data_IF_769644081640
#
_entry.id   IF_769644081640
#
_cell.length_a   1.000
_cell.length_b   1.000
_cell.length_c   1.000
_cell.angle_alpha   90.00
_cell.angle_beta   90.00
_cell.angle_gamma   90.00
#
_symmetry.space_group_name_H-M   'P 1'
#
loop_
_entity.id
_entity.type
_entity.pdbx_description
1 polymer ?
#
# COMPACT_ATOMS: atom_id res chain seq x y z
N UNK A 1 -9.37 10.27 -11.55
CA UNK A 1 -8.51 11.15 -11.17
C UNK A 1 -7.14 10.59 -10.66
N UNK A 2 -6.16 11.21 -9.75
CA UNK A 2 -4.69 11.27 -9.97
C UNK A 2 -4.37 11.72 -8.41
N UNK A 3 -3.24 11.49 -8.14
CA UNK A 3 -2.66 11.50 -6.57
C UNK A 3 -2.83 13.13 -5.91
N UNK A 4 -2.75 13.86 -6.99
CA UNK A 4 -3.45 15.49 -6.79
C UNK A 4 -5.01 15.40 -5.85
N UNK A 5 -5.90 15.05 -6.95
CA UNK A 5 -6.97 14.96 -7.06
C UNK A 5 -7.61 14.47 -5.62
N UNK A 6 -7.07 13.10 -4.97
CA UNK A 6 -6.93 13.12 -3.95
C UNK A 6 -6.79 13.85 -2.55
N UNK A 7 -5.78 14.53 -2.76
CA UNK A 7 -4.85 15.45 -2.17
C UNK A 7 -6.66 16.63 -1.70
N UNK A 8 -6.74 16.84 -2.72
CA UNK A 8 -8.02 18.08 -2.33
C UNK A 8 -8.71 17.55 -2.27
N UNK A 9 -9.72 16.18 -1.64
CA UNK A 9 -10.72 15.62 -1.90
C UNK A 9 -10.60 15.64 -0.01
N UNK A 10 -9.42 15.25 0.38
CA UNK A 10 -9.18 15.19 1.71
C UNK A 10 -8.85 16.25 2.31
N UNK A 11 -8.23 17.72 1.58
CA UNK A 11 -8.69 18.37 2.07
C UNK A 11 -10.22 19.29 2.31
N UNK A 12 -10.78 19.33 0.97
CA UNK A 12 -12.12 19.66 2.00
C UNK A 12 -12.99 18.59 2.81
N UNK A 13 -12.55 17.40 2.88
CA UNK A 13 -13.53 16.87 4.13
C UNK A 13 -12.85 17.05 5.03
N UNK A 14 -11.85 17.45 5.41
CA UNK A 14 -10.91 18.16 6.65
C UNK A 14 -11.95 19.52 6.93
N UNK A 15 -12.16 20.00 5.50
CA UNK A 15 -12.50 21.46 6.01
C UNK A 15 -14.33 21.74 6.27
N UNK A 16 -14.81 20.54 5.64
CA UNK A 16 -16.10 20.41 5.95
C UNK A 16 -16.28 19.15 6.96
N UNK A 17 -15.31 18.83 7.96
CA UNK A 17 -15.78 18.26 8.69
C UNK A 17 -16.25 17.09 8.76
N UNK A 18 -16.00 16.66 7.89
CA UNK A 18 -16.78 14.77 7.13
C UNK A 18 -16.02 13.79 7.84
N UNK A 19 -15.99 13.52 9.08
CA UNK A 19 -15.61 12.44 10.02
C UNK A 19 -16.02 11.07 10.13
N UNK A 20 -15.64 9.99 9.77
CA UNK A 20 -15.59 8.73 10.40
C UNK A 20 -14.71 8.09 11.81
N UNK A 21 -15.85 7.23 12.20
CA UNK A 21 -14.75 7.26 13.58
C UNK A 21 -14.70 5.65 13.23
N UNK A 22 -13.12 5.24 13.60
CA UNK A 22 -12.98 3.79 13.06
C UNK A 22 -13.38 2.85 14.41
N UNK A 23 -12.79 1.37 14.23
CA UNK A 23 -13.14 0.16 15.29
C UNK A 23 -12.35 0.83 16.64
N UNK A 24 -11.46 1.64 16.57
CA UNK A 24 -11.06 1.69 17.69
C UNK A 24 -11.42 3.22 18.70
N UNK A 25 -12.48 3.95 18.05
CA UNK A 25 -12.87 4.78 18.17
C UNK A 25 -11.82 6.00 17.92
N UNK A 26 -10.85 6.14 17.08
CA UNK A 26 -9.90 7.17 16.09
C UNK A 26 -10.74 7.66 14.85
N UNK A 27 -10.82 9.28 15.77
CA UNK A 27 -11.19 9.74 14.15
C UNK A 27 -10.93 10.04 12.65
N UNK A 28 -10.97 9.46 11.89
CA UNK A 28 -10.78 9.06 10.15
C UNK A 28 -11.23 10.27 9.86
N UNK A 29 -10.78 11.00 8.19
CA UNK A 29 -11.22 11.22 7.10
C UNK A 29 -11.31 10.20 6.15
N UNK A 30 -12.06 9.41 5.36
CA UNK A 30 -12.03 8.41 4.67
C UNK A 30 -12.94 8.93 3.11
N UNK A 31 -12.27 8.21 2.08
CA UNK A 31 -12.70 8.38 0.65
C UNK A 31 -13.16 6.89 0.70
N UNK A 32 -14.00 6.41 0.17
CA UNK A 32 -14.90 5.33 0.16
C UNK A 32 -15.02 4.48 -1.64
N UNK A 33 -14.19 3.62 -1.79
CA UNK A 33 -14.19 3.27 -3.09
C UNK A 33 -13.38 4.14 -3.72
N UNK A 34 -12.53 5.06 -3.73
CA UNK A 34 -11.68 5.06 -4.23
C UNK A 34 -10.85 4.70 -5.83
N UNK A 35 -10.55 5.25 -6.73
CA UNK A 35 -10.05 4.66 -7.82
C UNK A 35 -9.39 6.07 -8.54
N UNK A 36 -7.85 6.01 -8.60
CA UNK A 36 -7.21 7.05 -9.29
C UNK A 36 -5.60 6.49 -9.61
N UNK A 37 -5.12 7.20 -10.75
CA UNK A 37 -3.94 7.09 -11.01
C UNK A 37 -3.23 7.32 -9.75
N UNK A 38 -2.10 6.36 -9.65
CA UNK A 38 -1.09 6.43 -8.34
C UNK A 38 0.04 6.99 -9.61
N UNK A 39 0.31 8.55 -9.52
CA UNK A 39 1.52 9.07 -10.80
C UNK A 39 2.54 9.46 -9.46
N UNK A 40 2.29 9.50 -8.26
CA UNK A 40 3.43 10.08 -7.22
C UNK A 40 2.91 9.03 -6.03
N UNK A 41 4.72 8.89 -5.73
CA UNK A 41 4.55 8.04 -4.78
C UNK A 41 4.28 7.88 -3.19
N UNK A 42 3.41 9.47 -3.27
CA UNK A 42 3.13 9.40 -1.59
C UNK A 42 1.73 10.47 -1.92
N UNK A 43 0.76 10.02 -1.12
CA UNK A 43 -0.21 11.03 -1.13
C UNK A 43 0.21 12.73 -0.48
N UNK A 44 0.37 11.85 1.12
CA UNK A 44 1.04 12.85 2.04
C UNK A 44 2.00 12.20 2.75
N UNK A 45 3.17 13.29 3.30
CA UNK A 45 4.15 12.84 4.12
C UNK A 45 5.34 12.63 3.54
N UNK A 46 6.26 12.00 3.70
CA UNK A 46 7.95 11.98 2.99
C UNK A 46 7.67 10.30 3.02
N UNK A 47 8.24 9.39 2.03
CA UNK A 47 8.54 8.50 1.78
C UNK A 47 9.79 7.95 2.93
N UNK A 48 10.16 6.94 3.60
CA UNK A 48 11.50 6.67 4.27
C UNK A 48 11.84 5.84 3.53
N UNK A 49 13.13 6.06 2.40
CA UNK A 49 13.71 5.41 1.76
C UNK A 49 14.35 3.98 2.06
N UNK A 50 14.80 4.06 3.50
CA UNK A 50 15.40 3.22 4.52
C UNK A 50 14.40 2.24 4.58
N UNK A 51 13.49 2.31 4.80
CA UNK A 51 12.38 1.94 5.77
C UNK A 51 11.68 0.76 4.14
N UNK A 52 11.41 1.69 3.18
CA UNK A 52 11.10 0.97 2.14
C UNK A 52 12.64 -0.09 1.54
N UNK A 53 13.75 0.29 0.96
CA UNK A 53 14.91 -0.84 0.98
C UNK A 53 14.51 -1.81 2.10
N UNK A 54 14.12 -2.18 3.64
CA UNK A 54 14.05 -2.78 4.23
C UNK A 54 13.09 -3.93 4.08
N UNK A 55 11.87 -2.84 3.79
CA UNK A 55 10.97 -4.01 3.64
C UNK A 55 10.82 -4.85 2.37
N UNK A 56 10.95 -4.19 1.35
CA UNK A 56 11.63 -4.85 -0.44
C UNK A 56 12.31 -5.87 0.55
N UNK A 57 13.39 -6.33 0.94
CA UNK A 57 14.27 -6.78 0.90
C UNK A 57 13.76 -7.89 1.79
N UNK A 58 12.96 -7.75 2.66
CA UNK A 58 11.88 -9.22 3.95
C UNK A 58 10.70 -9.29 2.81
N UNK A 59 10.33 -8.46 1.91
CA UNK A 59 9.21 -9.22 0.75
C UNK A 59 10.00 -10.14 0.11
N UNK A 60 10.99 -10.01 -0.48
CA UNK A 60 11.81 -10.56 -1.54
C UNK A 60 12.43 -11.81 -0.54
N UNK A 61 12.63 -12.14 0.39
CA UNK A 61 12.77 -12.95 1.55
C UNK A 61 11.73 -14.31 1.65
N UNK A 62 10.52 -13.83 1.03
CA UNK A 62 9.43 -14.49 1.72
C UNK A 62 8.95 -15.02 3.24
N UNK A 63 9.95 -14.64 3.73
CA UNK A 63 9.33 -14.78 5.40
C UNK A 63 8.42 -14.38 5.79
N UNK A 64 7.87 -15.38 6.74
CA UNK A 64 6.69 -15.05 7.45
C UNK A 64 6.64 -14.23 8.96
N UNK A 65 8.14 -14.19 9.03
CA UNK A 65 8.18 -13.27 10.39
C UNK A 65 8.94 -11.63 10.44
N UNK A 66 8.31 -11.55 11.23
CA UNK A 66 8.81 -10.22 11.77
C UNK A 66 10.13 -9.47 11.75
N UNK A 67 10.84 -10.57 12.53
CA UNK A 67 11.96 -10.66 13.43
C UNK A 67 13.18 -10.62 11.65
N UNK A 68 12.81 -11.09 10.46
CA UNK A 68 13.51 -11.14 9.75
C UNK A 68 13.82 -9.92 8.68
N UNK A 69 12.60 -8.76 8.84
CA UNK A 69 12.78 -7.17 8.59
C UNK A 69 14.19 -6.93 9.02
N UNK A 70 15.39 -6.61 8.39
CA UNK A 70 16.90 -5.79 8.77
C UNK A 70 16.29 -4.57 9.99
N UNK A 71 16.72 -4.16 10.79
CA UNK A 71 16.58 -3.91 11.84
C UNK A 71 16.86 -2.28 11.40
N UNK A 72 15.88 -1.27 11.83
CA UNK A 72 15.05 -1.63 12.99
C UNK A 72 13.66 -2.24 12.61
N UNK A 73 13.34 -3.37 12.99
CA UNK A 73 11.81 -3.43 12.94
C UNK A 73 10.98 -2.62 13.35
N UNK A 74 10.11 -2.02 12.61
CA UNK A 74 8.71 -1.07 12.67
C UNK A 74 7.80 -1.62 14.12
N UNK A 75 7.34 -0.73 14.85
CA UNK A 75 6.85 -1.05 16.24
C UNK A 75 5.72 -1.60 15.27
N UNK A 76 5.06 -0.74 14.25
CA UNK A 76 3.79 -1.56 13.93
C UNK A 76 3.30 -3.19 13.44
N UNK A 77 4.46 -3.63 12.56
CA UNK A 77 4.85 -4.81 12.73
C UNK A 77 4.82 -5.77 13.53
N UNK A 78 5.58 -5.53 14.71
CA UNK A 78 5.78 -6.02 16.45
C UNK A 78 4.23 -6.03 16.98
N UNK A 79 3.53 -5.17 16.89
CA UNK A 79 2.44 -5.22 17.11
C UNK A 79 0.97 -5.82 16.73
N UNK A 80 1.39 -6.41 15.22
CA UNK A 80 0.37 -7.12 14.81
C UNK A 80 0.78 -8.57 14.65
N UNK A 81 2.06 -8.68 14.48
CA UNK A 81 2.31 -10.36 14.88
C UNK A 81 2.40 -11.06 16.18
N UNK A 82 2.44 -12.31 16.03
CA UNK A 82 2.39 -13.35 17.07
C UNK A 82 3.60 -12.79 18.32
N UNK A 83 3.32 -13.44 19.31
CA UNK A 83 4.29 -13.14 20.22
C UNK A 83 6.06 -13.61 19.69
N UNK A 84 5.88 -14.59 18.79
CA UNK A 84 7.07 -15.35 18.44
C UNK A 84 7.56 -14.12 16.85
N UNK A 85 6.72 -14.06 16.41
CA UNK A 85 7.31 -12.65 15.33
C UNK A 85 6.01 -13.16 14.03
N UNK A 86 5.33 -14.19 13.96
CA UNK A 86 4.82 -14.74 13.01
C UNK A 86 3.37 -13.70 12.51
N UNK A 87 3.53 -13.88 10.72
CA UNK A 87 2.39 -12.75 10.43
C UNK A 87 1.73 -13.67 8.67
N UNK A 88 0.78 -12.77 8.59
CA UNK A 88 0.42 -13.32 7.05
C UNK A 88 0.18 -12.58 5.77
N UNK A 89 1.37 -10.83 6.48
CA UNK A 89 1.48 -9.59 5.31
C UNK A 89 2.81 -9.61 4.96
N UNK A 90 3.31 -10.92 4.28
CA UNK A 90 4.52 -10.29 3.47
C UNK A 90 4.23 -10.95 2.25
N UNK A 91 4.16 -9.79 1.50
CA UNK A 91 3.66 -9.54 0.15
C UNK A 91 4.87 -10.51 -0.74
N UNK A 92 5.91 -10.66 -0.64
CA UNK A 92 6.69 -11.06 -1.65
C UNK A 92 6.34 -13.27 -1.44
N UNK A 93 6.27 -13.64 -0.12
CA UNK A 93 5.55 -14.64 0.24
C UNK A 93 4.13 -14.68 -0.80
N UNK A 94 3.31 -13.82 -0.38
CA UNK A 94 2.07 -14.35 -1.08
C UNK A 94 1.95 -14.42 -2.60
N UNK A 95 3.02 -13.81 -3.56
CA UNK A 95 3.46 -13.85 -5.18
C UNK A 95 4.21 -15.00 -5.24
N UNK A 96 5.43 -15.26 -4.62
CA UNK A 96 6.82 -15.59 -5.77
C UNK A 96 6.36 -17.07 -4.45
N UNK A 97 6.01 -17.27 -3.47
CA UNK A 97 6.23 -18.90 -2.85
C UNK A 97 5.37 -19.75 -3.68
N UNK A 98 5.95 -20.72 -3.46
CA UNK A 98 5.79 -21.85 -4.46
C UNK A 98 4.23 -22.60 -3.79
N UNK A 99 4.45 -22.48 -1.96
CA UNK A 99 2.76 -22.53 -1.86
C UNK A 99 1.62 -21.89 -2.12
N UNK A 100 2.03 -20.72 -2.51
CA UNK A 100 0.96 -20.05 -3.33
C UNK A 100 1.00 -19.97 -4.96
N UNK A 101 1.44 -21.43 -5.52
CA UNK A 101 1.78 -21.56 -6.93
C UNK A 101 2.94 -20.59 -8.11
N UNK A 102 3.45 -19.86 -7.08
CA UNK A 102 4.25 -18.64 -7.88
C UNK A 102 3.31 -18.22 -8.49
N UNK A 103 2.81 -17.23 -8.04
CA UNK A 103 1.93 -16.56 -8.83
C UNK A 103 2.50 -15.56 -9.75
N UNK A 104 3.47 -14.88 -9.94
CA UNK A 104 4.32 -13.99 -10.69
C UNK A 104 5.22 -14.43 -11.64
N UNK A 105 5.02 -15.99 -11.79
CA UNK A 105 5.64 -16.91 -13.06
C UNK A 105 4.54 -17.67 -13.57
N UNK A 106 3.62 -17.36 -13.05
CA UNK A 106 2.21 -17.87 -13.75
C UNK A 106 1.44 -16.07 -14.50
N UNK A 107 1.52 -14.78 -13.86
CA UNK A 107 1.39 -13.82 -14.78
C UNK A 107 2.28 -13.48 -15.76
N UNK A 108 3.54 -13.61 -15.43
CA UNK A 108 4.61 -13.86 -16.61
C UNK A 108 4.13 -14.65 -17.58
N UNK A 109 4.24 -15.86 -17.54
CA UNK A 109 4.00 -17.21 -18.06
C UNK A 109 2.18 -16.55 -19.32
N UNK A 110 1.65 -15.96 -19.00
CA UNK A 110 0.37 -15.61 -19.65
C UNK A 110 0.50 -15.07 -20.46
N UNK A 111 1.22 -13.01 -19.94
CA UNK A 111 1.36 -12.35 -20.88
C UNK A 111 2.46 -12.45 -21.34
N UNK A 112 3.12 -13.22 -21.59
CA UNK A 112 3.94 -13.40 -22.87
C UNK A 112 3.72 -14.49 -23.42
N UNK A 113 2.56 -15.57 -23.36
CA UNK A 113 1.78 -16.52 -24.98
C UNK A 113 0.75 -15.66 -25.04
N UNK A 114 0.07 -14.97 -23.97
CA UNK A 114 -1.19 -13.80 -24.60
C UNK A 114 -0.94 -12.37 -24.26
N UNK A 115 -0.60 -11.61 -25.07
CA UNK A 115 -0.22 -9.92 -24.59
C UNK A 115 -1.69 -9.72 -24.36
N UNK A 116 -3.01 -9.42 -24.75
CA UNK A 116 -3.79 -9.05 -24.90
C UNK A 116 -4.99 -9.86 -23.46
N UNK A 117 -4.81 -10.56 -22.94
CA UNK A 117 -4.87 -11.59 -21.82
C UNK A 117 -5.03 -10.25 -20.62
N UNK A 118 -6.72 -11.25 -19.94
CA UNK A 118 -7.01 -10.34 -18.84
C UNK A 118 -6.91 -11.23 -17.64
N UNK A 119 -6.13 -12.25 -17.07
CA UNK A 119 -6.07 -13.70 -16.41
C UNK A 119 -4.94 -12.80 -15.49
N UNK A 120 -3.55 -12.44 -16.23
CA UNK A 120 -2.64 -11.36 -15.54
C UNK A 120 -3.10 -11.39 -14.00
N UNK A 121 -3.46 -12.27 -13.25
CA UNK A 121 -3.95 -11.81 -11.60
C UNK A 121 -3.07 -12.14 -10.97
N UNK A 122 -2.51 -11.35 -9.40
CA UNK A 122 -2.24 -12.10 -8.20
C UNK A 122 -2.57 -12.08 -7.44
N UNK A 123 -3.02 -12.72 -6.34
CA UNK A 123 -3.99 -12.63 -5.31
C UNK A 123 -3.34 -12.81 -3.98
N UNK A 124 -3.45 -11.79 -3.27
CA UNK A 124 -2.26 -11.60 -2.22
C UNK A 124 -3.17 -12.05 -0.91
N UNK A 125 -4.48 -11.74 -1.02
CA UNK A 125 -5.65 -12.33 0.25
C UNK A 125 -6.07 -13.95 -0.11
N UNK A 126 -5.87 -14.30 1.04
CA UNK A 126 -6.58 -15.89 0.95
C UNK A 126 -7.82 -15.98 2.15
N UNK A 127 -8.65 -17.16 1.65
CA UNK A 127 -9.87 -17.57 2.30
C UNK A 127 -9.39 -17.60 3.89
N UNK A 128 -8.17 -18.57 3.85
CA UNK A 128 -8.07 -18.63 5.56
C UNK A 128 -7.73 -17.56 6.37
N UNK A 129 -7.20 -16.47 5.51
CA UNK A 129 -7.12 -15.22 6.43
C UNK A 129 -8.64 -14.83 7.42
N UNK A 130 -9.44 -15.26 6.82
CA UNK A 130 -10.63 -14.61 7.82
C UNK A 130 -10.56 -16.01 9.38
N UNK A 131 -9.64 -16.38 9.39
CA UNK A 131 -9.87 -17.75 10.73
C UNK A 131 -8.11 -17.26 11.22
N UNK A 132 -7.24 -17.20 10.18
CA UNK A 132 -6.14 -16.88 10.95
C UNK A 132 -5.54 -15.45 11.19
N UNK A 133 -6.35 -14.56 11.02
CA UNK A 133 -5.72 -12.97 11.13
C UNK A 133 -5.52 -12.79 12.63
N UNK A 134 -6.44 -13.46 13.02
CA UNK A 134 -6.18 -13.11 15.07
C UNK A 134 -5.85 -14.64 15.57
N UNK A 135 -5.35 -16.00 15.15
CA UNK A 135 -4.55 -16.34 15.93
C UNK A 135 -3.16 -16.26 16.56
N UNK A 136 -3.52 -17.22 17.77
CA UNK A 136 -2.14 -16.76 18.91
C UNK A 136 -1.58 -15.38 19.11
N UNK A 137 -2.36 -14.74 19.08
CA UNK A 137 -2.36 -13.25 19.44
C UNK A 137 -1.89 -11.85 18.18
N UNK A 138 -1.96 -12.80 16.77
CA UNK A 138 -2.15 -12.24 15.83
C UNK A 138 -2.84 -11.05 15.93
N UNK A 139 -2.94 -9.63 14.71
CA UNK A 139 -4.16 -9.08 14.58
C UNK A 139 -3.81 -8.71 13.48
N UNK A 140 -2.82 -9.24 12.43
CA UNK A 140 -2.68 -8.90 10.64
C UNK A 140 -3.50 -9.65 9.70
N UNK A 141 -4.60 -8.55 9.39
CA UNK A 141 -4.91 -8.94 7.78
C UNK A 141 -4.16 -8.03 6.97
N UNK A 142 -4.34 -8.97 5.99
CA UNK A 142 -3.28 -8.37 4.66
C UNK A 142 -4.65 -7.11 4.19
N UNK A 143 -3.55 -5.91 3.85
CA UNK A 143 -4.54 -4.99 3.26
C UNK A 143 -5.21 -4.94 1.96
N UNK A 144 -3.65 -5.61 0.90
CA UNK A 144 -3.89 -5.70 -0.28
C UNK A 144 -5.09 -7.00 -1.21
N UNK A 145 -5.71 -7.12 -1.79
CA UNK A 145 -6.66 -8.12 -2.42
C UNK A 145 -5.64 -9.10 -3.35
N UNK A 146 -5.45 -7.71 -4.60
CA UNK A 146 -4.83 -8.68 -5.54
C UNK A 146 -3.77 -7.41 -6.90
N UNK A 147 -3.27 -7.75 -7.14
CA UNK A 147 -2.96 -6.84 -8.51
C UNK A 147 -3.19 -7.52 -9.51
N UNK A 148 -3.33 -6.88 -10.49
CA UNK A 148 -3.93 -7.20 -11.92
C UNK A 148 -2.94 -6.35 -13.07
N UNK A 149 -2.65 -7.07 -14.04
CA UNK A 149 -1.70 -7.08 -14.95
C UNK A 149 -2.33 -7.01 -16.75
N UNK A 150 -1.95 -5.80 -17.28
CA UNK A 150 -2.59 -6.01 -18.53
C UNK A 150 -1.80 -5.00 -19.13
N UNK A 151 -0.99 -5.50 -20.45
CA UNK A 151 -0.57 -5.01 -21.75
C UNK A 151 -1.35 -4.56 -22.60
N UNK A 152 -1.32 -2.75 -23.01
CA UNK A 152 -2.52 -1.66 -23.40
C UNK A 152 -1.32 -0.98 -23.84
N UNK A 153 -1.69 -0.81 -24.92
CA UNK A 153 -0.72 0.33 -26.17
C UNK A 153 1.03 0.11 -25.65
N UNK A 154 1.84 -1.50 -25.99
CA UNK A 154 2.57 -1.48 -25.37
C UNK A 154 3.24 -1.48 -24.36
N UNK A 155 2.33 -1.09 -23.46
CA UNK A 155 3.03 -0.98 -21.76
C UNK A 155 2.24 -1.84 -21.13
N UNK A 156 3.07 -1.93 -19.51
CA UNK A 156 2.58 -2.71 -19.05
C UNK A 156 1.57 -2.02 -17.70
N UNK A 157 0.07 -2.19 -18.04
CA UNK A 157 -0.41 -1.36 -17.19
C UNK A 157 -0.83 -2.28 -15.41
N UNK A 158 -1.06 -1.84 -14.39
CA UNK A 158 -0.88 -2.35 -13.45
C UNK A 158 -2.45 -1.71 -12.27
N UNK A 159 -2.85 -2.49 -11.84
CA UNK A 159 -4.06 -2.16 -10.77
C UNK A 159 -4.06 -2.61 -9.64
N UNK A 160 -3.78 -1.85 -8.52
CA UNK A 160 -3.75 -1.99 -7.01
C UNK A 160 -5.21 -2.32 -6.77
N UNK A 161 -5.41 -3.30 -5.83
CA UNK A 161 -6.95 -3.76 -5.20
C UNK A 161 -6.59 -3.39 -4.10
N UNK A 162 -6.89 -2.75 -3.28
CA UNK A 162 -6.52 -2.57 -1.58
C UNK A 162 -8.01 -3.11 -0.65
N UNK A 163 -8.23 -3.27 0.29
CA UNK A 163 -9.49 -3.61 1.10
C UNK A 163 -9.34 -2.64 1.77
N UNK A 164 -8.30 -1.51 2.40
CA UNK A 164 -8.42 -0.37 3.15
C UNK A 164 -6.37 -0.21 2.60
N UNK A 165 -6.39 1.49 2.46
CA UNK A 165 -5.21 2.48 2.43
C UNK A 165 -4.97 3.03 3.34
N UNK A 166 -3.84 3.33 4.51
CA UNK A 166 -3.79 4.49 5.77
C UNK A 166 -3.28 5.69 4.11
N UNK A 167 -3.28 6.67 3.98
CA UNK A 167 -3.00 7.10 3.47
C UNK A 167 -1.61 8.32 3.31
N UNK A 168 -1.03 8.07 4.36
CA UNK A 168 0.22 8.83 5.15
C UNK A 168 1.52 7.45 4.85
N UNK A 169 1.62 6.71 5.85
CA UNK A 169 2.37 5.40 5.87
C UNK A 169 2.08 4.10 4.73
N UNK A 170 0.97 4.13 4.70
CA UNK A 170 0.47 2.49 4.00
C UNK A 170 0.67 3.01 2.61
N UNK A 171 0.34 3.66 1.94
CA UNK A 171 0.52 3.95 0.74
C UNK A 171 1.61 4.14 0.04
N UNK A 172 2.56 4.82 0.85
CA UNK A 172 4.19 5.28 0.39
C UNK A 172 4.81 3.63 0.34
N UNK A 173 4.67 2.71 1.04
CA UNK A 173 5.15 1.43 1.43
C UNK A 173 4.61 0.71 0.56
N UNK A 174 3.26 0.41 0.38
CA UNK A 174 2.27 -0.32 -0.72
C UNK A 174 2.74 -0.08 -2.15
N UNK A 175 2.72 1.55 -2.46
CA UNK A 175 3.30 2.05 -3.75
C UNK A 175 4.92 1.93 -4.04
N UNK A 176 5.60 1.69 -2.80
CA UNK A 176 6.96 0.86 -3.62
C UNK A 176 7.29 -0.49 -3.67
N UNK A 177 6.20 -1.10 -3.11
CA UNK A 177 6.40 -2.47 -3.58
C UNK A 177 5.53 -3.00 -4.70
N UNK A 178 3.89 -2.18 -4.76
CA UNK A 178 3.94 -2.36 -6.45
C UNK A 178 4.73 -1.90 -7.23
N UNK A 179 5.50 -1.10 -7.61
CA UNK A 179 6.31 -0.23 -8.55
C UNK A 179 7.21 -0.86 -8.11
N UNK A 180 7.76 -1.77 -7.84
CA UNK A 180 8.83 -2.47 -7.75
C UNK A 180 8.80 -3.95 -8.22
N UNK A 181 7.21 -4.38 -7.94
CA UNK A 181 6.65 -5.55 -9.13
C UNK A 181 6.10 -5.53 -10.57
N UNK A 182 5.53 -4.12 -10.28
CA UNK A 182 5.47 -3.78 -11.75
C UNK A 182 6.78 -3.80 -12.72
N UNK A 183 7.80 -2.96 -12.53
CA UNK A 183 9.11 -2.38 -12.78
C UNK A 183 9.46 -3.75 -13.73
N UNK A 184 9.68 -4.82 -12.29
CA UNK A 184 10.46 -6.12 -12.96
C UNK A 184 9.76 -6.98 -13.64
N UNK A 185 8.39 -6.19 -13.77
CA UNK A 185 7.37 -7.72 -14.43
C UNK A 185 7.02 -6.68 -15.98
N UNK A 186 7.94 -5.96 -16.39
CA UNK A 186 7.67 -5.15 -17.30
C UNK A 186 8.82 -4.96 -17.95
N UNK A 187 10.24 -5.50 -17.37
CA UNK A 187 11.57 -5.60 -17.91
C UNK A 187 11.81 -6.95 -18.56
N UNK A 188 11.05 -7.80 -17.64
CA UNK A 188 10.40 -9.49 -17.96
C UNK A 188 10.22 -9.30 -19.17
N UNK A 189 8.97 -9.10 -19.48
CA UNK A 189 8.24 -8.78 -20.85
C UNK A 189 9.00 -7.91 -21.92
N UNK A 190 10.15 -7.49 -21.63
CA UNK A 190 10.77 -6.63 -21.85
C UNK A 190 10.11 -5.52 -23.12
N UNK A 191 8.87 -4.63 -22.55
CA UNK A 191 8.33 -3.52 -22.54
C UNK A 191 8.31 -2.60 -21.28
N UNK A 192 7.68 -1.37 -22.11
CA UNK A 192 7.84 -0.17 -21.03
C UNK A 192 6.88 -0.52 -20.23
N UNK A 193 7.36 -0.05 -18.47
CA UNK A 193 6.52 0.17 -17.72
C UNK A 193 5.31 1.52 -18.27
N UNK A 194 3.91 0.81 -17.92
CA UNK A 194 3.05 2.26 -18.22
C UNK A 194 2.40 2.36 -16.77
N UNK A 195 1.03 2.75 -16.54
CA UNK A 195 0.53 3.69 -15.29
C UNK A 195 0.32 2.17 -14.36
N UNK A 196 0.33 2.93 -12.76
CA UNK A 196 -0.45 1.77 -12.08
C UNK A 196 -1.59 2.67 -11.68
N UNK A 197 -3.00 1.83 -11.45
CA UNK A 197 -4.06 2.55 -11.28
C UNK A 197 -4.15 1.99 -9.95
N UNK A 198 -4.89 2.83 -8.75
CA UNK A 198 -4.98 2.18 -7.30
C UNK A 198 -6.53 2.15 -7.04
N UNK A 199 -6.57 1.45 -6.28
CA UNK A 199 -8.34 0.90 -5.80
C UNK A 199 -8.46 0.99 -4.30
N UNK A 200 -8.76 1.66 -3.75
CA UNK A 200 -8.82 1.30 -2.12
C UNK A 200 -10.74 1.19 -2.04
N UNK A 201 -11.08 0.20 -1.11
CA UNK A 201 -12.23 0.48 -0.51
C UNK A 201 -12.56 1.44 0.38
N UNK A 202 -11.49 1.45 1.49
CA UNK A 202 -11.23 2.62 2.40
C UNK A 202 -9.98 3.41 2.37
N UNK A 203 -9.80 4.40 1.41
CA UNK A 203 -8.44 5.06 1.79
C UNK A 203 -9.02 6.21 2.85
N UNK A 204 -7.79 6.26 3.81
CA UNK A 204 -8.20 6.95 4.94
C UNK A 204 -6.76 7.98 5.63
N UNK A 205 -7.59 8.83 6.47
CA UNK A 205 -5.79 9.61 7.41
C UNK A 205 -6.49 9.65 8.66
N UNK A 206 -5.64 9.16 9.37
CA UNK A 206 -5.90 9.34 11.24
C UNK A 206 -5.59 10.90 11.86
N UNK A 207 -6.68 11.20 12.41
CA UNK A 207 -7.02 12.12 13.13
C UNK A 207 -5.28 12.61 13.53
N UNK A 208 -4.80 12.21 14.12
CA UNK A 208 -3.15 12.06 14.51
C UNK A 208 -2.21 12.50 13.29
N UNK A 209 -3.00 13.09 12.51
CA UNK A 209 -2.06 13.47 10.79
C UNK A 209 -2.76 14.64 10.08
N UNK A 210 -3.99 15.12 10.73
CA UNK A 210 -4.76 16.03 10.00
C UNK A 210 -4.14 17.09 9.92
N UNK A 211 -2.92 17.61 10.94
CA UNK A 211 -1.81 18.38 10.80
C UNK A 211 -1.18 18.67 9.45
N UNK A 212 -1.02 17.69 8.70
CA UNK A 212 -0.38 17.53 7.36
C UNK A 212 -1.35 18.41 6.54
N UNK A 213 -2.84 17.60 6.45
CA UNK A 213 -3.90 18.65 5.08
C UNK A 213 -3.95 19.68 5.35
N UNK A 214 -3.77 20.43 6.87
CA UNK A 214 -4.00 21.46 7.29
C UNK A 214 -2.52 22.10 7.00
N UNK A 215 -1.51 22.03 6.93
CA UNK A 215 -0.59 22.37 6.55
C UNK A 215 -0.64 22.65 4.83
N UNK A 216 -0.78 21.40 3.98
CA UNK A 216 -1.20 21.50 3.01
C UNK A 216 -2.13 22.68 2.38
N UNK A 217 -3.46 22.79 3.09
CA UNK A 217 -4.26 23.45 2.61
C UNK A 217 -3.74 25.35 2.99
N UNK A 218 -2.76 25.35 3.78
CA UNK A 218 -2.21 26.68 4.07
C UNK A 218 -1.13 27.24 3.21
N UNK A 219 -0.76 25.96 2.16
CA UNK A 219 0.54 26.18 1.85
C UNK A 219 0.89 25.39 0.68
N UNK A 220 0.38 24.19 0.19
CA UNK A 220 0.51 23.63 -1.15
C UNK A 220 1.51 22.50 -0.40
N UNK A 221 1.91 22.63 0.54
CA UNK A 221 2.83 21.46 0.97
C UNK A 221 2.63 20.14 1.49
N UNK A 222 2.94 18.98 1.30
CA UNK A 222 2.14 17.84 1.58
C UNK A 222 2.93 17.15 2.71
N UNK A 223 4.23 17.63 3.14
CA UNK A 223 4.66 17.18 3.96
C UNK A 223 4.83 18.63 5.00
N UNK A 224 4.73 18.34 6.62
CA UNK A 224 5.47 18.69 7.90
C UNK A 224 5.71 18.18 8.58
N UNK A 225 6.74 18.15 9.56
CA UNK A 225 6.92 17.05 10.81
C UNK A 225 5.81 17.65 12.01
N UNK A 226 5.60 16.85 12.87
CA UNK A 226 4.35 17.09 14.05
C UNK A 226 4.97 18.75 14.41
N UNK A 227 6.72 18.38 15.14
CA UNK A 227 7.45 19.36 15.69
C UNK A 227 6.99 20.81 15.17
N UNK A 228 7.42 20.58 13.94
CA UNK A 228 7.50 21.79 12.77
C UNK A 228 6.36 22.72 12.70
N UNK A 229 5.45 21.66 12.39
CA UNK A 229 3.64 22.37 12.64
C UNK A 229 3.57 22.90 13.88
N UNK A 230 3.65 21.89 14.96
CA UNK A 230 3.89 23.06 16.24
C UNK A 230 4.72 24.38 16.33
N UNK A 231 5.10 24.46 15.92
CA UNK A 231 6.09 25.28 16.27
C UNK A 231 5.78 26.81 15.03
N UNK A 232 5.70 26.63 13.91
CA UNK A 232 4.93 27.02 13.11
C UNK A 232 3.79 27.60 13.33
N UNK A 233 2.64 27.12 14.20
CA UNK A 233 1.74 27.77 13.95
C UNK A 233 1.62 28.03 15.57
N UNK A 234 2.32 28.01 16.65
CA UNK A 234 2.01 28.04 18.09
C UNK A 234 1.64 27.71 18.68
N UNK A 235 1.10 25.98 18.44
CA UNK A 235 0.49 25.16 18.81
C UNK A 235 0.88 24.70 20.41
#
# INVERSE_FOLDING_TARGET
MNVQDIRDIFAEKLINKEFVTDKTGVKTIEILASDFIADEPFIFGKPSQDYIERELAWYNSQSLNVNDIPPPVPVIWKKVATPDGRINSNYGWAIYSEENFNQYKSCFAELSRNPDSRRAVMLYTRPSMQVDYNKDGMSDFMCTFATHHLIRDDKLQTIMIMRSTDSIFGYNNDFAWVDHVHKKLAAKLNIEPGKIYWKSNSLHIYERHFYIIEHYIKTGETHISKKDYDFEYNI
#
